data_IF_273503319196
#
_entry.id   IF_273503319196
#
_cell.length_a   1.000
_cell.length_b   1.000
_cell.length_c   1.000
_cell.angle_alpha   90.00
_cell.angle_beta   90.00
_cell.angle_gamma   90.00
#
_symmetry.space_group_name_H-M   'P 1'
#
loop_
_entity.id
_entity.type
_entity.pdbx_description
1 polymer ?
#
# COMPACT_ATOMS: atom_id res chain seq x y z
N UNK A 1 -9.44 18.73 3.66
CA UNK A 1 -8.38 17.29 3.90
C UNK A 1 -9.58 16.19 4.07
N UNK A 2 -9.27 14.90 3.49
CA UNK A 2 -9.63 14.03 3.32
C UNK A 2 -9.59 12.89 4.89
N UNK A 3 -10.65 12.66 5.82
CA UNK A 3 -10.69 11.96 6.88
C UNK A 3 -9.80 10.75 6.30
N UNK A 4 -8.98 10.51 7.61
CA UNK A 4 -8.34 9.29 7.47
C UNK A 4 -9.61 8.20 7.71
N UNK A 5 -9.49 7.15 6.88
CA UNK A 5 -10.61 5.78 6.91
C UNK A 5 -9.87 4.60 7.71
N UNK A 6 -8.96 5.07 8.60
CA UNK A 6 -8.59 3.81 9.18
C UNK A 6 -8.88 2.88 10.08
N UNK A 7 -8.91 1.69 10.66
CA UNK A 7 -9.76 1.04 11.81
C UNK A 7 -10.80 1.32 12.04
N UNK A 8 -12.11 1.23 10.83
CA UNK A 8 -13.20 1.40 11.03
C UNK A 8 -13.87 1.49 12.47
N UNK A 9 -13.39 0.01 13.32
CA UNK A 9 -14.02 -0.56 14.56
C UNK A 9 -13.42 0.42 16.00
N UNK A 10 -12.27 1.06 15.12
CA UNK A 10 -11.85 2.07 16.40
C UNK A 10 -12.09 3.42 16.14
N UNK A 11 -12.74 3.53 15.32
CA UNK A 11 -13.65 5.08 14.93
C UNK A 11 -15.14 4.97 15.05
N UNK A 12 -15.50 4.09 15.74
CA UNK A 12 -17.09 3.73 15.89
C UNK A 12 -18.24 3.00 15.07
N UNK A 13 -18.85 2.79 15.67
CA UNK A 13 -20.12 1.89 14.35
C UNK A 13 -20.88 2.37 13.18
N UNK A 14 -20.24 3.72 12.90
CA UNK A 14 -20.72 4.23 11.89
C UNK A 14 -19.58 4.18 10.83
N UNK A 15 -18.71 3.50 10.92
CA UNK A 15 -17.09 3.22 10.17
C UNK A 15 -17.13 2.25 9.94
N UNK A 16 -17.61 0.74 9.84
CA UNK A 16 -17.43 -0.52 10.24
C UNK A 16 -17.06 -0.82 8.59
N UNK A 17 -16.18 -1.38 8.73
CA UNK A 17 -15.93 -2.67 7.24
C UNK A 17 -17.15 -2.99 6.14
N UNK A 18 -18.27 -3.71 7.23
CA UNK A 18 -19.69 -3.83 6.51
C UNK A 18 -20.04 -2.79 5.43
N UNK A 19 -19.89 -1.09 6.20
CA UNK A 19 -20.57 -0.29 5.39
C UNK A 19 -20.16 -0.01 4.22
N UNK A 20 -18.89 -0.75 3.62
CA UNK A 20 -17.99 -0.80 2.28
C UNK A 20 -19.20 -1.56 1.48
N UNK A 21 -18.92 -1.67 0.16
CA UNK A 21 -19.45 -2.21 -0.71
C UNK A 21 -18.54 -3.35 -1.41
N UNK A 22 -17.43 -2.79 -0.91
CA UNK A 22 -16.46 -3.37 -1.67
C UNK A 22 -15.05 -3.35 -1.27
N UNK A 23 -14.13 -4.14 -0.66
CA UNK A 23 -12.92 -4.23 0.05
C UNK A 23 -11.96 -4.69 -0.98
N UNK A 24 -11.10 -3.93 -1.14
CA UNK A 24 -10.12 -4.52 -1.73
C UNK A 24 -8.41 -4.81 -1.35
N UNK A 25 -7.59 -5.49 -1.14
CA UNK A 25 -6.42 -5.98 -1.01
C UNK A 25 -5.25 -6.06 -2.17
N UNK A 26 -4.08 -5.32 -2.42
CA UNK A 26 -3.25 -5.32 -3.27
C UNK A 26 -1.97 -5.39 -2.27
N UNK A 27 -1.33 -6.15 -3.00
CA UNK A 27 -0.25 -7.22 -3.12
C UNK A 27 0.77 -7.06 -3.87
N UNK A 28 2.27 -6.99 -3.59
CA UNK A 28 3.05 -7.61 -4.61
C UNK A 28 3.30 -8.80 -4.41
N UNK A 29 3.74 -9.22 -3.04
CA UNK A 29 3.35 -10.36 -2.62
C UNK A 29 2.66 -11.43 -2.09
N UNK A 30 2.99 -12.78 -3.03
CA UNK A 30 1.85 -13.40 -3.16
C UNK A 30 1.92 -14.81 -1.59
N UNK A 31 2.71 -14.84 -0.59
CA UNK A 31 2.87 -15.40 0.59
C UNK A 31 2.97 -14.93 1.27
N UNK A 32 3.88 -14.23 1.45
CA UNK A 32 4.32 -13.14 3.21
C UNK A 32 3.13 -12.54 3.54
N UNK A 33 2.99 -11.59 2.92
CA UNK A 33 2.10 -10.38 3.38
C UNK A 33 0.51 -11.18 3.35
N UNK A 34 -0.29 -11.68 1.87
CA UNK A 34 -1.12 -12.38 2.03
C UNK A 34 -1.73 -13.04 2.66
N UNK A 35 -0.71 -14.03 3.54
CA UNK A 35 -0.82 -14.89 4.55
C UNK A 35 -0.81 -14.71 5.75
N UNK A 36 0.16 -13.27 6.01
CA UNK A 36 0.14 -12.67 7.13
C UNK A 36 -1.32 -11.72 7.33
N UNK A 37 -2.03 -11.16 6.34
CA UNK A 37 -3.55 -10.46 6.15
C UNK A 37 -4.41 -11.51 6.23
N UNK A 38 -4.30 -12.14 5.88
CA UNK A 38 -5.47 -13.19 6.56
C UNK A 38 -5.38 -13.88 7.87
N UNK A 39 -4.31 -14.03 8.54
CA UNK A 39 -4.28 -14.70 9.60
C UNK A 39 -4.62 -13.63 10.99
N UNK A 40 -3.90 -12.60 10.37
CA UNK A 40 -4.12 -11.14 11.80
C UNK A 40 -4.57 -9.96 11.12
N UNK A 41 -4.95 -9.50 10.06
CA UNK A 41 -5.59 -8.43 9.74
C UNK A 41 -7.21 -8.53 10.47
N UNK A 42 -7.58 -7.77 10.95
CA UNK A 42 -9.33 -6.99 11.32
C UNK A 42 -10.27 -7.29 10.78
N UNK A 43 -10.29 -8.27 9.33
CA UNK A 43 -11.22 -8.60 8.97
C UNK A 43 -12.95 -8.16 9.12
N UNK A 44 -13.19 -8.15 10.21
CA UNK A 44 -14.69 -8.12 10.74
C UNK A 44 -15.74 -9.23 9.80
N UNK A 45 -14.66 -10.28 9.87
CA UNK A 45 -15.37 -11.36 8.79
C UNK A 45 -16.03 -10.82 7.28
N UNK A 46 -15.80 -9.83 6.65
CA UNK A 46 -15.97 -9.22 5.18
C UNK A 46 -14.64 -9.84 4.42
N UNK A 47 -15.29 -10.39 3.42
CA UNK A 47 -15.04 -10.45 1.90
C UNK A 47 -13.66 -9.37 1.36
N UNK A 48 -12.03 -9.70 1.46
CA UNK A 48 -11.66 -8.89 0.52
C UNK A 48 -11.23 -9.40 -1.14
N UNK A 49 -11.82 -8.46 -2.32
CA UNK A 49 -11.15 -8.97 -3.44
C UNK A 49 -9.43 -8.56 -3.08
N UNK A 50 -8.65 -9.97 -3.40
CA UNK A 50 -7.24 -9.41 -3.49
C UNK A 50 -6.44 -9.78 -4.68
N UNK A 51 -5.68 -8.65 -5.23
CA UNK A 51 -5.32 -8.31 -6.31
C UNK A 51 -3.80 -8.52 -6.23
N UNK A 52 -2.81 -9.67 -6.62
CA UNK A 52 -1.63 -9.50 -6.27
C UNK A 52 -1.18 -8.59 -8.27
N UNK A 53 -0.65 -7.46 -7.80
CA UNK A 53 0.26 -7.08 -8.85
C UNK A 53 1.96 -7.23 -8.97
N UNK A 54 2.03 -7.31 -9.60
CA UNK A 54 3.64 -7.40 -9.72
C UNK A 54 4.51 -5.98 -9.52
N UNK A 55 4.54 -5.54 -8.52
CA UNK A 55 5.30 -4.30 -7.83
C UNK A 55 6.22 -4.19 -7.55
N UNK A 56 7.07 -4.43 -8.60
CA UNK A 56 8.26 -3.78 -8.17
C UNK A 56 9.19 -2.83 -9.25
N UNK A 57 10.24 -1.70 -8.68
CA UNK A 57 10.66 -0.85 -9.19
C UNK A 57 11.53 -1.31 -11.08
N UNK A 58 12.03 -2.46 -10.71
CA UNK A 58 12.75 -3.22 -11.95
C UNK A 58 11.90 -3.33 -13.29
N UNK A 59 10.13 -3.77 -12.89
CA UNK A 59 9.51 -3.81 -13.88
C UNK A 59 8.55 -2.43 -14.53
N UNK A 60 8.73 -1.85 -13.62
CA UNK A 60 8.76 -0.43 -14.20
C UNK A 60 9.15 -0.12 -15.79
N UNK A 61 10.22 -0.48 -15.62
CA UNK A 61 11.14 -0.68 -16.96
C UNK A 61 10.89 -1.75 -17.87
N UNK A 62 10.67 -2.49 -17.70
CA UNK A 62 10.12 -4.11 -18.28
C UNK A 62 8.99 -4.72 -18.13
N UNK A 63 8.03 -4.33 -19.03
CA UNK A 63 6.42 -5.11 -19.77
C UNK A 63 6.28 -6.76 -19.55
N UNK A 64 5.40 -6.22 -18.02
CA UNK A 64 4.64 -7.51 -17.43
C UNK A 64 3.32 -6.49 -17.26
N UNK A 65 1.76 -7.99 -17.00
CA UNK A 65 0.75 -8.18 -17.02
C UNK A 65 -0.25 -7.14 -16.41
N UNK A 66 0.07 -6.03 -16.30
CA UNK A 66 -0.36 -4.60 -16.63
C UNK A 66 -0.42 -4.08 -17.63
N UNK A 67 -1.04 -3.46 -18.29
CA UNK A 67 -1.29 -2.89 -19.60
C UNK A 67 -0.13 -1.79 -19.61
N UNK A 68 0.88 -1.61 -20.09
CA UNK A 68 2.90 -1.09 -20.19
C UNK A 68 2.20 0.33 -19.96
N UNK A 69 1.42 1.38 -20.54
CA UNK A 69 1.11 2.53 -20.16
C UNK A 69 0.73 2.93 -18.69
N UNK A 70 0.41 1.94 -18.11
CA UNK A 70 -0.44 2.88 -16.80
C UNK A 70 0.40 2.54 -15.23
N UNK A 71 1.34 1.72 -15.34
CA UNK A 71 2.02 1.21 -13.91
C UNK A 71 0.65 1.21 -12.89
N UNK A 72 1.02 1.18 -11.64
CA UNK A 72 -0.18 0.73 -10.34
C UNK A 72 -1.04 2.09 -10.56
N UNK A 73 -0.67 3.26 -10.76
CA UNK A 73 -1.26 4.19 -10.53
C UNK A 73 -2.22 4.47 -11.54
N UNK A 74 -2.16 3.97 -13.20
CA UNK A 74 -3.61 3.86 -13.77
C UNK A 74 -3.88 2.75 -13.38
N UNK A 75 -3.52 1.51 -13.30
CA UNK A 75 -4.73 0.58 -12.62
C UNK A 75 -5.66 0.91 -11.21
N UNK A 76 -5.25 1.72 -10.44
CA UNK A 76 -5.74 1.94 -9.06
C UNK A 76 -6.94 2.96 -10.25
N UNK A 77 -6.32 4.53 -11.45
CA UNK A 77 -7.22 4.97 -11.61
C UNK A 77 -8.47 4.58 -12.40
N UNK A 78 -8.08 2.74 -13.30
CA UNK A 78 -9.26 2.08 -13.69
C UNK A 78 -9.97 1.22 -12.74
N UNK A 79 -9.63 1.33 -11.80
CA UNK A 79 -10.64 -0.46 -11.28
C UNK A 79 -10.82 -0.16 -9.82
N UNK A 80 -10.26 1.04 -9.19
CA UNK A 80 -10.56 1.61 -8.12
C UNK A 80 -11.23 2.72 -8.11
N UNK A 81 -12.38 2.66 -7.16
CA UNK A 81 -13.51 3.76 -7.03
C UNK A 81 -12.56 4.37 -5.29
N UNK A 82 -13.49 5.57 -5.36
CA UNK A 82 -13.59 6.45 -3.72
C UNK A 82 -14.48 5.89 -2.78
N UNK A 83 -15.08 5.03 -2.98
CA UNK A 83 -16.14 4.55 -1.87
C UNK A 83 -15.76 2.87 -1.64
N UNK A 84 -14.62 2.38 -2.45
CA UNK A 84 -14.31 0.92 -1.79
C UNK A 84 -13.19 1.58 -0.70
N UNK A 85 -12.87 0.37 0.26
CA UNK A 85 -12.21 0.45 0.94
C UNK A 85 -11.12 -0.67 0.80
N UNK A 86 -9.91 0.23 0.40
CA UNK A 86 -8.37 -0.20 -0.07
C UNK A 86 -7.33 -0.32 0.76
N UNK A 87 -6.85 -1.66 1.00
CA UNK A 87 -5.45 -2.16 1.53
C UNK A 87 -4.58 -2.54 0.90
N UNK A 88 -3.19 -1.40 1.06
CA UNK A 88 -1.88 -1.88 0.14
C UNK A 88 -0.78 -1.86 0.94
N UNK A 89 -0.09 -2.79 0.55
CA UNK A 89 1.29 -3.21 0.43
C UNK A 89 2.14 -2.82 -0.54
N UNK A 90 2.90 -2.00 -0.16
CA UNK A 90 3.96 -1.32 -1.39
C UNK A 90 5.27 -0.73 -0.62
N UNK A 91 6.39 -1.19 -1.72
CA UNK A 91 7.61 -0.36 -1.44
C UNK A 91 7.84 1.06 -1.72
N UNK A 92 8.39 1.85 -0.98
CA UNK A 92 8.67 3.17 -0.93
C UNK A 92 8.48 3.75 -1.95
N UNK A 93 9.63 3.39 -3.07
CA UNK A 93 9.29 4.19 -4.57
C UNK A 93 8.36 4.06 -5.26
N UNK A 94 7.21 2.77 -5.16
CA UNK A 94 6.03 3.12 -5.83
C UNK A 94 5.31 3.66 -5.09
N UNK A 95 5.30 4.03 -3.89
CA UNK A 95 4.62 5.06 -3.04
C UNK A 95 4.97 6.74 -3.55
N UNK A 96 6.08 6.58 -3.64
CA UNK A 96 6.68 8.03 -4.15
C UNK A 96 5.85 8.27 -6.03
N UNK A 97 5.61 7.07 -6.51
CA UNK A 97 4.89 7.72 -7.72
C UNK A 97 3.98 7.49 -7.20
N UNK A 98 2.92 6.84 -6.68
CA UNK A 98 1.83 6.77 -6.23
C UNK A 98 1.80 8.68 -5.80
N UNK A 99 2.26 8.89 -4.98
CA UNK A 99 2.13 10.29 -4.70
C UNK A 99 2.46 11.78 -5.69
N UNK A 100 3.20 11.45 -6.23
CA UNK A 100 3.46 12.49 -7.59
C UNK A 100 2.05 12.44 -8.66
N UNK A 101 1.66 10.84 -8.83
CA UNK A 101 0.22 10.78 -9.52
C UNK A 101 -0.92 11.16 -8.73
N UNK A 102 -0.72 11.44 -7.67
CA UNK A 102 -1.88 12.14 -6.98
C UNK A 102 -2.88 10.45 -6.88
N UNK A 103 -2.19 9.35 -7.06
CA UNK A 103 -3.06 8.07 -6.93
C UNK A 103 -3.03 7.55 -5.36
N UNK A 104 -2.48 7.63 -4.84
CA UNK A 104 -2.47 7.52 -3.05
C UNK A 104 -3.50 7.52 -2.82
N UNK A 105 -4.72 8.77 -3.05
CA UNK A 105 -5.83 8.94 -2.46
C UNK A 105 -6.77 7.67 -2.79
N UNK A 106 -6.68 6.74 -3.05
CA UNK A 106 -7.04 5.70 -4.01
C UNK A 106 -7.26 4.89 -2.42
N UNK A 107 -6.30 5.02 -1.73
CA UNK A 107 -5.67 3.69 -0.96
C UNK A 107 -5.61 4.49 0.24
N UNK A 108 -6.65 3.51 1.45
CA UNK A 108 -7.32 4.11 2.88
C UNK A 108 -6.32 3.48 3.75
N UNK A 109 -5.65 2.44 3.79
CA UNK A 109 -5.00 1.53 4.07
C UNK A 109 -3.44 1.34 3.89
N UNK A 110 -1.96 1.28 3.70
CA UNK A 110 -1.19 1.08 3.00
C UNK A 110 0.01 0.57 4.33
N UNK A 111 0.60 -0.59 3.96
CA UNK A 111 1.35 -1.27 4.82
C UNK A 111 2.74 -1.04 3.50
N UNK A 112 3.73 -0.21 4.14
CA UNK A 112 4.75 0.60 3.68
C UNK A 112 6.34 -0.01 3.67
N UNK A 113 6.82 -0.62 2.86
CA UNK A 113 7.81 -1.13 3.22
C UNK A 113 9.12 -0.35 2.79
N UNK A 114 9.88 -0.05 3.35
CA UNK A 114 10.39 1.52 3.33
C UNK A 114 12.12 0.61 3.59
N UNK A 115 12.90 0.14 2.87
CA UNK A 115 14.08 -0.29 3.45
C UNK A 115 15.32 0.84 3.53
N UNK A 116 15.84 1.12 5.01
CA UNK A 116 16.56 2.25 5.27
C UNK A 116 17.77 1.54 5.87
N UNK A 117 19.19 2.43 5.70
CA UNK A 117 20.41 2.19 5.60
C UNK A 117 20.68 1.15 7.39
N UNK A 118 19.62 1.82 8.07
CA UNK A 118 19.48 0.81 9.60
C UNK A 118 18.90 -0.41 9.53
N UNK A 119 18.08 -1.49 8.84
CA UNK A 119 17.55 -1.89 8.83
C UNK A 119 19.02 -3.18 8.30
N UNK A 120 19.92 -3.01 8.64
CA UNK A 120 21.19 -4.03 8.12
C UNK A 120 21.30 -5.02 8.46
N UNK A 121 21.30 -5.83 8.45
CA UNK A 121 21.00 -7.59 9.31
C UNK A 121 22.71 -7.80 8.36
N UNK A 122 23.37 -7.35 7.79
CA UNK A 122 24.13 -7.49 7.12
C UNK A 122 24.52 -8.64 5.68
N UNK A 123 23.17 -8.95 5.68
CA UNK A 123 23.04 -9.95 4.24
C UNK A 123 22.11 -8.88 3.49
N UNK A 124 22.50 -7.96 2.80
CA UNK A 124 21.68 -7.43 1.75
C UNK A 124 22.58 -7.03 0.66
N UNK A 125 21.90 -7.54 -0.91
CA UNK A 125 22.37 -6.45 -2.06
C UNK A 125 23.14 -5.58 -2.04
N UNK A 126 24.28 -5.30 -2.54
CA UNK A 126 24.93 -3.72 -2.41
C UNK A 126 24.59 -2.83 -3.32
N UNK A 127 23.51 -3.05 -4.09
CA UNK A 127 22.96 -2.56 -5.31
C UNK A 127 21.90 -1.69 -5.53
N UNK A 128 20.76 -1.90 -4.57
CA UNK A 128 19.76 -0.86 -4.26
C UNK A 128 20.40 0.27 -3.38
N UNK A 129 19.95 1.45 -3.86
CA UNK A 129 20.44 2.68 -3.64
C UNK A 129 19.30 2.99 -2.15
N UNK A 130 19.94 2.18 -1.23
CA UNK A 130 19.14 2.14 0.45
C UNK A 130 18.66 3.92 0.79
N UNK A 131 17.55 4.09 0.84
CA UNK A 131 16.53 5.11 1.50
C UNK A 131 17.08 5.96 2.65
N UNK A 132 17.72 7.37 3.06
CA UNK A 132 18.01 7.40 4.00
C UNK A 132 16.33 7.19 5.29
N UNK A 133 16.56 7.30 6.33
CA UNK A 133 16.04 6.72 7.45
C UNK A 133 14.94 8.25 8.02
N UNK A 134 15.37 9.37 7.33
CA UNK A 134 14.60 10.61 8.00
C UNK A 134 13.84 11.17 6.46
N UNK A 135 14.19 10.28 5.55
CA UNK A 135 13.43 10.27 3.98
C UNK A 135 12.21 9.15 4.10
N UNK A 136 11.92 8.36 4.43
CA UNK A 136 10.78 7.08 5.28
C UNK A 136 10.51 8.05 6.38
N UNK A 137 10.60 8.36 7.03
CA UNK A 137 9.95 9.05 7.92
C UNK A 137 8.61 10.39 7.37
N UNK A 138 9.51 11.23 6.38
CA UNK A 138 9.48 12.40 5.63
C UNK A 138 7.92 11.75 5.02
N UNK A 139 7.82 10.78 4.03
CA UNK A 139 6.78 10.01 3.50
C UNK A 139 5.90 9.57 4.37
N UNK A 140 6.57 9.12 5.49
CA UNK A 140 5.12 8.29 6.32
C UNK A 140 4.66 9.88 6.73
N UNK A 141 4.75 10.61 7.26
CA UNK A 141 4.20 12.16 7.48
C UNK A 141 3.19 12.82 6.27
N UNK A 142 4.28 12.81 4.52
CA UNK A 142 3.38 13.26 3.95
C UNK A 142 2.11 12.36 3.47
N UNK A 143 2.07 11.02 3.64
CA UNK A 143 0.93 9.99 3.61
C UNK A 143 -0.30 9.95 4.32
N UNK A 144 0.27 10.36 5.82
CA UNK A 144 -0.96 10.74 6.84
C UNK A 144 -1.54 12.25 6.24
N UNK A 145 -1.16 13.17 6.04
CA UNK A 145 -1.34 13.98 5.53
C UNK A 145 -2.50 14.38 4.25
N UNK A 146 -2.35 13.04 3.19
CA UNK A 146 -2.88 12.46 2.10
C UNK A 146 -4.31 12.11 2.97
N UNK A 147 -4.59 11.81 4.35
CA UNK A 147 -5.55 11.06 4.87
C UNK A 147 -5.11 9.18 5.10
N UNK A 148 -4.13 8.87 4.16
CA UNK A 148 -3.82 7.49 4.33
C UNK A 148 -3.17 7.26 5.65
N UNK A 149 -3.61 5.86 5.83
CA UNK A 149 -3.44 4.82 7.12
C UNK A 149 -1.88 4.31 6.92
N UNK A 150 -0.73 4.13 7.42
CA UNK A 150 0.34 4.02 7.09
C UNK A 150 1.27 3.19 8.82
N UNK A 151 0.91 1.84 7.90
CA UNK A 151 1.79 0.88 9.06
C UNK A 151 2.97 0.56 8.41
N UNK A 152 4.06 0.59 9.20
CA UNK A 152 5.65 0.40 8.79
C UNK A 152 5.72 -1.97 8.69
N UNK A 153 5.81 -2.01 7.62
CA UNK A 153 5.74 -3.46 7.50
C UNK A 153 7.41 -3.55 7.20
N UNK A 154 7.73 -4.81 8.34
CA UNK A 154 9.27 -5.05 8.46
C UNK A 154 9.22 -6.57 8.03
N UNK A 155 10.06 -6.72 6.91
CA UNK A 155 10.00 -8.26 6.31
C UNK A 155 11.04 -8.81 7.55
#
# INVERSE_FOLDING_TARGET
>A
MRKIKFLPHLLGDSHSLASYRRRILISDDKNGFEGWFHNNYPTENQHFETYNLEITAEKLSSRSMVNPAAGISGWLKNNVRQEDFVVMKAEAQVVDEMMEEKTICLVDELFLECKNHFQDDGVGDENESKRAYWQCLALYGSLRDQGVAVHQWWN
#
